data_IF_878904118167
#
_entry.id   IF_878904118167
#
_cell.length_a   1.000
_cell.length_b   1.000
_cell.length_c   1.000
_cell.angle_alpha   90.00
_cell.angle_beta   90.00
_cell.angle_gamma   90.00
#
_symmetry.space_group_name_H-M   'P 1'
#
loop_
_entity.id
_entity.type
_entity.pdbx_description
1 polymer ?
#
# COMPACT_ATOMS: atom_id res chain seq x y z
N UNK A 1 12.18 4.56 -7.83
CA UNK A 1 10.76 3.69 -7.83
C UNK A 1 11.34 2.40 -7.27
N UNK A 2 10.43 1.69 -6.63
CA UNK A 2 10.77 0.97 -5.80
C UNK A 2 10.32 -0.68 -6.77
N UNK A 3 11.37 -1.30 -7.05
CA UNK A 3 10.95 -2.69 -7.64
C UNK A 3 9.91 -3.75 -6.84
N UNK A 4 8.26 -3.60 -7.36
CA UNK A 4 7.39 -4.30 -6.52
C UNK A 4 7.83 -6.52 -6.99
N UNK A 5 8.73 -6.57 -7.72
CA UNK A 5 8.93 -8.20 -7.41
C UNK A 5 10.30 -8.21 -6.88
N UNK A 6 10.51 -7.19 -6.37
CA UNK A 6 11.80 -7.53 -4.97
C UNK A 6 11.72 -8.57 -4.38
N UNK A 7 12.05 -9.40 -3.81
CA UNK A 7 11.62 -10.24 -2.61
C UNK A 7 11.67 -9.60 -1.10
N UNK A 8 12.37 -8.64 -0.78
CA UNK A 8 12.20 -7.56 0.64
C UNK A 8 10.85 -7.05 0.20
N UNK A 9 10.34 -6.39 -0.91
CA UNK A 9 9.37 -5.42 -0.95
C UNK A 9 7.92 -6.51 -0.85
N UNK A 10 8.47 -7.48 -1.54
CA UNK A 10 7.02 -8.91 -1.27
C UNK A 10 6.82 -9.19 -0.05
N UNK A 11 8.63 -9.25 0.86
CA UNK A 11 8.06 -9.45 2.26
C UNK A 11 7.28 -8.77 2.67
N UNK A 12 7.73 -7.55 2.88
CA UNK A 12 7.05 -6.17 3.29
C UNK A 12 5.58 -6.00 3.06
N UNK A 13 5.34 -6.27 2.02
CA UNK A 13 3.94 -6.00 1.49
C UNK A 13 3.07 -7.46 1.87
N UNK A 14 3.61 -8.16 2.02
CA UNK A 14 2.72 -9.44 2.88
C UNK A 14 2.89 -9.50 4.05
N UNK A 15 3.63 -8.82 5.10
CA UNK A 15 3.60 -8.63 6.22
C UNK A 15 2.65 -7.32 6.46
N UNK A 16 2.37 -5.90 5.45
CA UNK A 16 1.62 -5.15 5.92
C UNK A 16 0.06 -5.75 5.39
N UNK A 17 -0.18 -6.80 4.06
CA UNK A 17 -1.10 -7.18 4.25
C UNK A 17 -1.94 -7.98 5.14
N UNK A 18 -1.31 -8.82 5.83
CA UNK A 18 -1.67 -9.68 7.14
C UNK A 18 -2.08 -8.44 8.35
N UNK A 19 -1.68 -7.98 8.52
CA UNK A 19 -1.66 -6.59 9.59
C UNK A 19 -2.92 -6.30 9.24
N UNK A 20 -3.49 -5.70 8.09
CA UNK A 20 -4.48 -4.65 7.54
C UNK A 20 -5.60 -5.34 7.33
N UNK A 21 -5.39 -7.05 7.19
CA UNK A 21 -6.50 -8.14 6.80
C UNK A 21 -6.70 -8.14 5.28
N UNK A 22 -5.76 -7.37 4.36
CA UNK A 22 -6.24 -7.63 3.25
C UNK A 22 -5.79 -8.56 2.34
N UNK A 23 -6.82 -9.70 2.09
CA UNK A 23 -6.51 -11.08 1.13
C UNK A 23 -5.50 -10.77 0.24
N UNK A 24 -4.90 -11.96 -0.36
CA UNK A 24 -3.55 -11.82 -1.01
C UNK A 24 -4.12 -11.61 -2.32
N UNK A 25 -4.81 -12.21 -2.68
CA UNK A 25 -5.38 -11.49 -4.28
C UNK A 25 -5.83 -10.22 -4.69
N UNK A 26 -6.03 -9.04 -3.53
CA UNK A 26 -5.87 -8.03 -3.42
C UNK A 26 -4.13 -7.33 -3.95
N UNK A 27 -2.95 -7.99 -3.20
CA UNK A 27 -2.03 -7.29 -3.31
C UNK A 27 -1.55 -6.53 -3.91
N UNK A 28 -2.12 -7.21 -5.38
CA UNK A 28 -1.64 -6.56 -6.87
C UNK A 28 -2.54 -4.92 -7.03
N UNK A 29 -3.54 -4.65 -6.37
CA UNK A 29 -3.80 -3.43 -6.31
C UNK A 29 -3.11 -2.04 -5.35
N UNK A 30 -2.15 -2.62 -4.70
CA UNK A 30 -1.03 -2.02 -4.02
C UNK A 30 0.48 -1.44 -4.59
N UNK A 31 0.73 -2.42 -5.60
CA UNK A 31 1.94 -2.01 -6.64
C UNK A 31 2.22 -0.85 -7.29
N UNK A 32 0.86 -0.07 -7.72
CA UNK A 32 1.28 1.20 -8.13
C UNK A 32 1.65 2.45 -7.25
N UNK A 33 0.38 2.21 -5.69
CA UNK A 33 1.23 2.75 -4.78
C UNK A 33 2.41 2.79 -4.46
N UNK A 34 3.00 1.21 -4.20
CA UNK A 34 4.37 1.67 -4.13
C UNK A 34 5.69 1.80 -4.96
N UNK A 35 4.92 1.88 -6.19
CA UNK A 35 5.75 2.24 -7.18
C UNK A 35 6.19 3.66 -7.46
N UNK A 36 4.75 4.56 -7.34
CA UNK A 36 5.07 6.02 -7.00
C UNK A 36 4.16 6.14 -5.88
N UNK A 37 5.11 6.28 -4.35
CA UNK A 37 5.35 6.44 -3.16
C UNK A 37 4.69 8.19 -2.36
N UNK A 38 5.36 8.70 -3.39
CA UNK A 38 4.71 10.36 -3.98
C UNK A 38 3.58 10.88 -4.69
N UNK A 39 3.04 9.80 -5.54
CA UNK A 39 2.20 10.15 -6.07
C UNK A 39 0.38 10.13 -5.40
N UNK A 40 -0.46 10.98 -6.74
CA UNK A 40 -1.55 11.19 -6.18
C UNK A 40 -2.35 9.70 -5.73
N UNK A 41 -2.70 9.18 -4.73
CA UNK A 41 -3.29 7.86 -4.07
C UNK A 41 -4.55 8.53 -3.86
N UNK A 42 -5.64 7.26 -4.43
CA UNK A 42 -6.84 7.26 -4.48
C UNK A 42 -7.41 7.70 -3.06
N UNK A 43 -8.73 8.84 -2.69
CA UNK A 43 -9.28 8.88 -1.78
C UNK A 43 -10.55 7.83 -1.23
N UNK A 44 -10.40 7.57 -0.20
CA UNK A 44 -11.68 6.77 0.41
C UNK A 44 -12.68 7.66 0.11
N UNK A 45 -13.70 6.85 -0.43
CA UNK A 45 -15.16 7.46 -0.75
C UNK A 45 -15.99 6.98 0.51
N UNK A 46 -15.82 6.89 1.93
CA UNK A 46 -16.18 6.63 2.06
C UNK A 46 -17.67 5.32 2.52
N UNK A 47 -17.48 4.78 1.35
CA UNK A 47 -18.77 3.50 0.60
C UNK A 47 -18.82 2.50 1.35
N UNK A 48 -17.52 1.53 1.78
CA UNK A 48 -17.20 0.19 2.12
C UNK A 48 -16.75 -0.37 0.99
N UNK A 49 -16.31 0.35 -0.32
CA UNK A 49 -15.95 -0.36 -1.30
C UNK A 49 -14.76 -1.60 -1.20
N UNK A 50 -14.89 -2.32 -1.78
CA UNK A 50 -13.85 -3.80 -1.77
C UNK A 50 -13.15 -4.03 -2.96
N UNK A 51 -11.71 -3.65 -2.79
CA UNK A 51 -11.18 -3.25 -1.94
C UNK A 51 -10.92 -1.64 -2.00
N UNK A 52 -10.93 -1.43 -0.53
CA UNK A 52 -11.39 0.38 0.01
C UNK A 52 -10.29 0.39 -0.31
N UNK A 53 -9.97 1.87 -0.75
CA UNK A 53 -9.01 2.72 -1.06
C UNK A 53 -7.87 3.31 0.17
N UNK A 54 -8.84 3.42 1.16
CA UNK A 54 -8.28 3.19 2.84
C UNK A 54 -6.76 2.67 3.04
N UNK A 55 -7.77 1.00 3.07
CA UNK A 55 -6.93 -0.10 3.19
C UNK A 55 -5.63 -0.12 2.26
N UNK A 56 -6.18 -0.12 1.07
CA UNK A 56 -5.10 0.20 0.00
C UNK A 56 -3.74 1.09 0.48
N UNK A 57 -3.88 2.23 0.73
CA UNK A 57 -3.13 3.13 1.45
C UNK A 57 -2.48 3.06 2.38
N UNK A 58 -3.47 2.10 3.87
CA UNK A 58 -2.57 1.78 5.13
C UNK A 58 -1.66 0.08 4.76
N UNK A 59 -1.75 -0.49 3.74
CA UNK A 59 -0.82 -1.01 3.62
C UNK A 59 0.30 -0.98 2.95
N UNK A 60 0.04 0.48 2.11
CA UNK A 60 1.24 0.69 1.11
C UNK A 60 1.84 1.74 2.08
N UNK A 61 1.49 2.54 2.95
CA UNK A 61 2.48 3.20 4.16
C UNK A 61 3.20 2.24 4.47
N UNK A 62 2.43 1.10 4.97
CA UNK A 62 2.99 0.34 6.14
C UNK A 62 4.08 -0.22 5.30
N UNK A 63 3.71 -1.20 4.29
CA UNK A 63 5.11 -1.43 3.05
C UNK A 63 5.92 -0.33 3.51
N UNK A 64 5.90 0.68 2.91
CA UNK A 64 6.82 1.66 2.84
C UNK A 64 7.59 2.07 4.39
N UNK A 65 7.29 2.01 5.54
CA UNK A 65 7.59 2.01 6.61
C UNK A 65 8.66 0.94 6.87
N UNK A 66 8.14 -0.30 6.84
CA UNK A 66 8.87 -1.53 6.67
C UNK A 66 10.09 -1.71 6.10
N UNK A 67 10.56 -0.56 4.79
CA UNK A 67 11.20 -0.74 3.73
C UNK A 67 12.52 0.35 4.64
N UNK A 68 11.77 1.20 5.62
CA UNK A 68 12.98 1.98 6.09
C UNK A 68 13.02 3.51 4.64
N UNK A 69 11.78 3.76 4.13
CA UNK A 69 11.36 4.41 3.07
C UNK A 69 9.99 5.01 3.25
N UNK A 70 10.08 5.75 4.18
CA UNK A 70 8.33 6.37 4.65
C UNK A 70 8.27 7.39 3.93
N UNK A 71 6.37 7.27 3.61
CA UNK A 71 5.95 8.37 2.53
C UNK A 71 6.02 9.45 3.00
N UNK A 72 6.99 10.72 2.28
CA UNK A 72 6.74 11.98 2.62
C UNK A 72 5.28 13.05 2.52
N UNK A 73 4.86 12.60 1.54
CA UNK A 73 3.69 13.03 0.76
C UNK A 73 2.71 12.45 2.32
N UNK A 74 1.56 13.47 2.49
CA UNK A 74 0.12 12.80 3.22
C UNK A 74 -0.23 12.23 2.57
N UNK A 75 -0.94 11.62 3.59
CA UNK A 75 -1.68 10.37 2.86
C UNK A 75 -3.67 10.94 2.38
N UNK A 76 -3.71 11.01 1.30
CA UNK A 76 -4.87 12.06 1.51
C UNK A 76 -6.17 11.65 1.97
N UNK A 77 -7.17 11.75 3.45
CA UNK A 77 -7.74 11.86 4.45
C UNK A 77 -9.41 11.84 3.94
#
# INVERSE_FOLDING_TARGET
MLDVKDPTVQAALRQACEEAGLPDSLRGCVYPLLRDAEGDWPTCCGGGCMPCSSTLADVAVRTLELLGTPRASPVPS
#
